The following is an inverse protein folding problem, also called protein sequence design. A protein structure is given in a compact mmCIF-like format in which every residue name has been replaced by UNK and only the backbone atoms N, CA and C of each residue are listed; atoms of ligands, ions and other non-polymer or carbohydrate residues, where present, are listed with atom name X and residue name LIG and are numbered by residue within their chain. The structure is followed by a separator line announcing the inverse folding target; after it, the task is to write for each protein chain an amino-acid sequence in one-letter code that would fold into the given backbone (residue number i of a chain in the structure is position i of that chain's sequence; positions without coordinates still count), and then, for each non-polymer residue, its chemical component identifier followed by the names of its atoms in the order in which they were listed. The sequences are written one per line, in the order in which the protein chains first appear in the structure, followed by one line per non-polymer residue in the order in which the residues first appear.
data_IF_925235841940
#
_entry.id   IF_925235841940
#
_cell.length_a   1.000
_cell.length_b   1.000
_cell.length_c   1.000
_cell.angle_alpha   90.00
_cell.angle_beta   90.00
_cell.angle_gamma   90.00
#
_symmetry.space_group_name_H-M   'P 1'
#
loop_
_entity.id
_entity.type
_entity.pdbx_description
1 polymer ?
#
# COMPACT_ATOMS: atom_id res chain seq x y z
N UNK A 1 35.96 45.33 19.33
CA UNK A 1 35.27 45.00 19.15
C UNK A 1 34.41 44.47 17.94
N UNK A 2 34.79 43.05 17.73
CA UNK A 2 34.00 42.15 16.67
C UNK A 2 32.86 41.48 16.65
N UNK A 3 31.57 41.44 16.67
CA UNK A 3 30.61 40.33 17.12
C UNK A 3 30.62 39.26 16.12
N UNK A 4 31.17 38.51 16.58
CA UNK A 4 30.91 36.69 15.86
C UNK A 4 29.34 36.59 15.62
N UNK A 5 28.79 36.70 14.53
CA UNK A 5 27.66 36.28 14.31
C UNK A 5 28.04 34.44 14.38
N UNK A 6 27.60 33.86 15.14
CA UNK A 6 27.57 32.41 15.35
C UNK A 6 26.25 31.99 13.87
N UNK A 7 26.12 31.47 13.08
CA UNK A 7 25.81 30.74 12.75
C UNK A 7 25.35 29.54 13.10
N UNK A 8 24.29 28.87 13.82
CA UNK A 8 23.50 28.15 14.22
C UNK A 8 23.01 27.54 13.07
N UNK A 9 24.31 26.36 12.89
CA UNK A 9 23.94 25.32 11.93
C UNK A 9 22.53 24.67 12.60
N UNK A 10 21.52 24.64 11.45
CA UNK A 10 20.50 24.20 12.14
C UNK A 10 20.25 22.84 11.48
N UNK A 11 20.74 22.09 12.69
CA UNK A 11 20.83 20.89 12.65
C UNK A 11 19.44 19.97 12.33
N UNK A 12 18.96 19.66 11.34
CA UNK A 12 17.83 18.76 10.52
C UNK A 12 17.97 17.92 11.70
N UNK A 13 16.72 17.80 12.32
CA UNK A 13 16.37 16.67 13.18
C UNK A 13 15.81 15.72 11.75
N UNK A 14 16.24 14.52 12.09
CA UNK A 14 15.80 13.49 11.15
C UNK A 14 14.20 13.43 11.66
N UNK A 15 12.92 13.30 10.75
CA UNK A 15 11.89 13.35 11.34
C UNK A 15 11.59 12.01 12.00
N UNK A 16 11.75 12.08 13.13
CA UNK A 16 11.16 10.84 14.23
C UNK A 16 9.97 10.50 13.64
N UNK A 17 9.93 9.15 12.53
CA UNK A 17 9.28 8.12 12.05
C UNK A 17 9.20 7.44 13.26
N UNK A 18 7.48 7.53 14.06
CA UNK A 18 7.52 6.14 14.63
C UNK A 18 8.09 4.92 14.94
N UNK A 19 9.06 4.61 15.68
CA UNK A 19 9.21 2.88 15.67
C UNK A 19 8.19 1.94 15.80
N UNK A 20 7.43 1.88 14.46
CA UNK A 20 6.38 0.93 14.00
C UNK A 20 6.68 0.45 13.18
N UNK A 21 6.77 -0.88 13.46
CA UNK A 21 7.20 -1.88 12.08
C UNK A 21 5.98 -2.75 11.16
N UNK A 22 4.75 -1.47 11.63
CA UNK A 22 3.59 -1.93 10.51
C UNK A 22 3.77 -0.90 9.33
N UNK A 23 4.38 0.65 9.84
CA UNK A 23 4.23 1.06 8.70
C UNK A 23 5.09 0.62 7.21
N UNK A 24 4.30 0.99 6.43
CA UNK A 24 5.00 0.77 5.14
C UNK A 24 5.28 2.14 3.99
N UNK A 25 6.53 2.06 5.12
CA UNK A 25 7.61 3.35 4.38
C UNK A 25 9.35 2.76 4.48
N UNK A 26 9.66 3.29 3.35
CA UNK A 26 11.45 3.39 3.27
C UNK A 26 12.16 4.60 3.54
N UNK A 27 12.85 4.73 4.38
CA UNK A 27 14.15 5.88 4.85
C UNK A 27 14.63 6.22 3.81
N UNK A 28 15.02 7.54 3.09
CA UNK A 28 15.81 7.84 2.31
C UNK A 28 16.85 8.83 2.67
N UNK A 29 18.23 8.93 1.64
CA UNK A 29 18.86 10.01 2.34
C UNK A 29 18.63 11.79 2.51
N UNK A 30 18.26 12.18 3.15
CA UNK A 30 17.90 13.57 3.75
C UNK A 30 16.72 14.35 4.33
N UNK A 31 16.53 12.91 4.64
CA UNK A 31 15.18 13.27 5.65
C UNK A 31 14.01 12.77 4.73
N UNK A 32 13.85 12.20 3.47
CA UNK A 32 12.60 12.33 2.73
C UNK A 32 12.27 10.38 3.26
N UNK A 33 10.96 10.29 3.45
CA UNK A 33 11.23 8.87 2.69
C UNK A 33 9.67 8.48 1.68
N UNK A 34 9.95 7.36 1.35
CA UNK A 34 8.88 6.89 0.44
C UNK A 34 7.98 5.76 1.03
N UNK A 35 6.84 6.05 1.16
CA UNK A 35 5.69 5.34 1.45
C UNK A 35 3.92 4.93 0.69
N UNK A 36 3.30 3.97 1.04
CA UNK A 36 2.31 3.44 0.79
C UNK A 36 1.32 4.20 1.62
N UNK A 37 0.42 5.12 0.80
CA UNK A 37 -0.94 6.10 1.88
C UNK A 37 -2.08 5.88 1.09
N UNK A 38 -2.75 5.71 2.04
CA UNK A 38 -4.43 6.28 1.45
C UNK A 38 -4.60 7.68 1.36
N UNK A 39 -5.12 8.83 -0.55
CA UNK A 39 -5.48 9.48 -0.32
C UNK A 39 -7.09 9.90 0.26
N UNK A 40 -6.93 10.51 0.51
CA UNK A 40 -8.07 10.95 1.70
C UNK A 40 -8.49 12.47 1.45
N UNK A 41 -10.46 13.06 1.66
CA UNK A 41 -10.22 14.27 1.69
C UNK A 41 -11.75 14.00 2.95
N UNK A 42 -11.05 15.30 3.96
CA UNK A 42 -11.70 15.39 5.19
C UNK A 42 -13.20 16.15 4.73
N UNK A 43 -14.09 16.31 6.10
CA UNK A 43 -15.56 16.86 5.47
C UNK A 43 -15.74 18.43 5.10
N UNK A 44 -14.06 19.58 5.49
CA UNK A 44 -13.86 20.30 5.57
C UNK A 44 -13.47 20.79 3.53
N UNK A 45 -13.21 19.22 2.56
CA UNK A 45 -12.74 19.43 1.30
C UNK A 45 -11.16 19.14 1.17
N UNK A 46 -10.73 19.53 2.70
CA UNK A 46 -8.85 19.50 2.42
C UNK A 46 -8.62 17.95 2.35
N UNK A 47 -7.25 17.81 1.21
CA UNK A 47 -6.76 16.52 0.91
C UNK A 47 -5.79 16.26 1.87
N UNK A 48 -5.73 14.91 2.73
CA UNK A 48 -4.54 14.49 3.26
C UNK A 48 -4.45 13.17 2.96
N UNK A 49 -3.01 12.86 3.02
CA UNK A 49 -2.40 11.78 3.11
C UNK A 49 -2.52 10.80 4.81
N UNK A 50 -3.24 9.30 4.43
CA UNK A 50 -3.30 8.39 5.65
C UNK A 50 -2.60 7.74 5.61
N UNK A 51 -1.48 7.55 6.37
CA UNK A 51 -0.35 6.60 6.72
C UNK A 51 -0.61 5.30 7.80
N UNK A 52 -0.51 4.29 7.35
CA UNK A 52 -1.14 2.83 8.19
C UNK A 52 -2.07 2.63 8.95
N UNK A 53 -3.06 3.31 8.04
CA UNK A 53 -4.32 3.50 8.55
C UNK A 53 -4.41 4.24 10.83
N UNK A 54 -3.17 4.99 10.79
CA UNK A 54 -3.47 5.74 11.53
C UNK A 54 -2.86 7.57 12.07
N UNK A 55 -1.90 7.80 11.06
CA UNK A 55 -1.06 8.89 10.86
C UNK A 55 -1.63 9.71 10.16
N UNK A 56 -2.20 11.15 9.89
CA UNK A 56 -2.29 11.52 9.13
C UNK A 56 -1.44 12.67 8.56
N UNK A 57 -0.90 12.76 7.50
CA UNK A 57 0.06 13.67 6.98
C UNK A 57 -0.60 15.03 5.75
N UNK A 58 -0.38 16.36 6.35
CA UNK A 58 -1.14 17.29 5.72
C UNK A 58 -0.44 17.95 4.68
N UNK A 59 -0.22 18.03 3.11
CA UNK A 59 0.15 18.10 2.31
C UNK A 59 0.55 19.75 2.38
N UNK A 60 1.91 20.20 2.10
CA UNK A 60 2.12 21.55 2.31
C UNK A 60 1.37 22.24 0.66
N UNK A 61 1.27 21.18 -0.09
CA UNK A 61 0.83 22.30 -1.28
C UNK A 61 -0.26 21.07 -1.93
N UNK A 62 -1.24 21.30 -2.86
CA UNK A 62 -3.02 20.68 -3.37
C UNK A 62 -2.35 19.11 -3.92
N UNK A 63 -2.91 18.66 -3.57
CA UNK A 63 -2.80 16.75 -4.06
C UNK A 63 -3.64 16.74 -4.65
N UNK A 64 -4.00 16.06 -6.23
CA UNK A 64 -5.34 15.72 -6.94
C UNK A 64 -6.14 14.89 -6.43
N UNK A 65 -7.52 14.68 -5.85
CA UNK A 65 -8.21 14.23 -5.59
C UNK A 65 -9.77 14.45 -6.42
N UNK A 66 -10.13 13.06 -6.93
CA UNK A 66 -11.32 12.72 -7.13
C UNK A 66 -12.41 11.64 -6.40
N UNK A 67 -11.57 11.02 -6.11
CA UNK A 67 -12.06 9.80 -4.65
C UNK A 67 -10.75 9.02 -4.01
N UNK A 68 -11.05 8.66 -2.62
CA UNK A 68 -10.48 7.65 -2.26
C UNK A 68 -9.55 6.98 -3.07
N UNK A 69 -8.29 6.82 -2.80
CA UNK A 69 -7.30 5.44 -4.12
C UNK A 69 -5.58 5.76 -2.93
N UNK A 70 -5.56 4.43 -3.17
CA UNK A 70 -3.80 3.99 -2.94
C UNK A 70 -2.84 4.59 -3.70
N UNK A 71 -1.50 5.42 -2.77
CA UNK A 71 -0.80 5.67 -3.45
C UNK A 71 0.51 5.49 -3.33
N UNK A 72 1.69 5.20 -3.85
CA UNK A 72 2.92 5.43 -3.54
C UNK A 72 3.67 6.82 -3.50
N UNK A 73 4.22 7.78 -2.57
CA UNK A 73 4.23 8.83 -2.35
C UNK A 73 6.12 9.05 -1.71
N UNK A 74 6.60 10.14 -2.65
CA UNK A 74 8.04 10.25 -2.05
C UNK A 74 7.59 11.71 -1.24
N UNK A 75 7.81 11.40 -0.03
CA UNK A 75 7.56 12.60 1.06
C UNK A 75 8.52 13.19 2.01
N UNK A 76 8.78 14.45 2.47
CA UNK A 76 9.69 15.40 2.97
C UNK A 76 8.88 15.71 4.24
N UNK A 77 9.04 15.08 5.46
CA UNK A 77 8.18 15.41 6.61
C UNK A 77 8.88 16.59 7.23
N UNK A 78 8.51 18.09 7.63
CA UNK A 78 8.59 19.05 8.66
C UNK A 78 8.42 19.16 9.91
N UNK A 79 9.28 18.83 10.93
CA UNK A 79 9.37 19.27 12.33
C UNK A 79 8.70 17.41 12.44
N UNK A 80 8.57 17.56 13.96
CA UNK A 80 8.03 16.03 14.37
C UNK A 80 6.27 15.85 14.28
N UNK A 81 6.43 14.33 14.45
CA UNK A 81 4.81 14.52 14.39
C UNK A 81 4.01 14.95 16.32
N UNK A 82 2.78 15.48 15.40
CA UNK A 82 1.95 16.30 16.48
C UNK A 82 1.05 15.25 16.63
N UNK A 83 1.27 14.39 17.75
CA UNK A 83 0.46 13.36 18.18
C UNK A 83 0.10 12.35 16.69
N UNK A 84 -0.61 12.04 16.12
CA UNK A 84 -0.65 11.27 15.10
C UNK A 84 -0.86 12.16 13.78
N UNK A 85 -0.37 13.66 13.55
CA UNK A 85 -0.49 14.36 12.44
C UNK A 85 1.53 14.97 12.40
N UNK A 86 1.31 14.98 11.08
CA UNK A 86 2.23 15.98 10.69
C UNK A 86 2.37 16.50 9.21
N UNK A 87 2.90 17.80 8.86
CA UNK A 87 3.13 18.33 7.93
C UNK A 87 4.24 17.83 6.96
N UNK A 88 3.80 17.40 6.06
CA UNK A 88 4.57 17.16 4.61
C UNK A 88 4.97 17.65 3.51
N UNK A 89 5.68 18.12 2.35
CA UNK A 89 6.33 18.22 1.57
C UNK A 89 5.93 16.77 0.21
N UNK A 90 4.88 16.88 -0.61
CA UNK A 90 5.14 15.93 -1.50
C UNK A 90 6.31 16.13 -2.69
N UNK A 91 6.90 15.55 -3.03
CA UNK A 91 7.94 15.14 -4.04
C UNK A 91 7.37 14.56 -5.20
N UNK A 92 6.88 13.41 -5.06
CA UNK A 92 5.82 12.62 -6.30
C UNK A 92 5.19 12.08 -5.35
N UNK A 93 3.93 11.78 -6.15
CA UNK A 93 2.41 10.89 -5.93
C UNK A 93 2.22 10.24 -7.05
N UNK A 94 2.07 8.54 -7.35
CA UNK A 94 1.67 7.88 -7.89
C UNK A 94 0.57 6.80 -7.71
N UNK A 95 -0.65 7.27 -7.99
CA UNK A 95 -1.73 5.89 -7.80
C UNK A 95 -1.32 4.53 -7.96
N UNK A 96 -1.71 3.76 -6.85
CA UNK A 96 -1.12 2.33 -7.17
C UNK A 96 -2.24 1.90 -8.14
N UNK A 97 -1.95 1.17 -9.00
CA UNK A 97 -2.91 0.02 -9.73
C UNK A 97 -4.41 -0.50 -8.81
N UNK A 98 -5.09 -0.72 -9.12
CA UNK A 98 -6.41 -1.40 -8.22
C UNK A 98 -6.30 -2.53 -9.21
N UNK A 99 -6.78 -4.02 -8.05
CA UNK A 99 -7.37 -4.61 -8.33
C UNK A 99 -8.73 -4.83 -8.36
N UNK A 100 -9.30 -6.26 -8.92
CA UNK A 100 -10.60 -6.41 -8.83
C UNK A 100 -10.67 -7.23 -7.63
N UNK A 101 -11.38 -7.08 -6.37
CA UNK A 101 -12.03 -7.97 -4.85
C UNK A 101 -13.38 -8.02 -5.71
N UNK A 102 -13.52 -9.62 -5.50
CA UNK A 102 -14.88 -10.48 -5.78
C UNK A 102 -15.26 -11.64 -4.80
N UNK A 103 -16.26 -12.08 -4.66
CA UNK A 103 -17.07 -13.10 -4.22
C UNK A 103 -17.64 -13.93 -5.77
N UNK A 104 -17.42 -13.23 -6.82
CA UNK A 104 -17.36 -14.58 -8.00
C UNK A 104 -16.54 -15.04 -7.64
N UNK A 105 -16.58 -16.59 -7.08
CA UNK A 105 -15.07 -17.89 -7.29
C UNK A 105 -14.87 -18.45 -8.89
N UNK A 106 -15.85 -18.11 -9.86
CA UNK A 106 -15.59 -18.27 -11.10
C UNK A 106 -14.72 -17.31 -12.18
N UNK A 107 -14.50 -16.50 -11.46
CA UNK A 107 -13.19 -15.52 -12.16
C UNK A 107 -11.82 -16.33 -12.36
N UNK A 108 -11.29 -16.59 -13.71
CA UNK A 108 -10.49 -16.84 -14.15
C UNK A 108 -9.12 -16.24 -13.45
N UNK A 109 -7.84 -17.11 -13.72
CA UNK A 109 -6.54 -16.95 -13.01
C UNK A 109 -6.10 -17.58 -12.49
N UNK A 110 -5.02 -18.52 -12.88
CA UNK A 110 -4.38 -19.56 -12.96
C UNK A 110 -2.58 -19.53 -12.98
N UNK A 111 -2.04 -18.38 -13.50
CA UNK A 111 -1.26 -17.89 -14.77
C UNK A 111 -0.26 -17.09 -12.93
N UNK A 112 1.36 -17.94 -12.58
CA UNK A 112 2.04 -18.00 -11.48
C UNK A 112 2.11 -16.39 -11.29
N UNK A 113 2.59 -16.22 -9.86
CA UNK A 113 2.81 -14.66 -9.53
C UNK A 113 3.22 -15.14 -8.02
N UNK A 114 4.44 -14.36 -8.04
CA UNK A 114 5.74 -14.31 -6.82
C UNK A 114 4.99 -12.97 -6.10
N UNK A 115 4.95 -13.40 -4.82
CA UNK A 115 4.99 -12.03 -3.76
C UNK A 115 6.00 -12.06 -3.18
N UNK A 116 6.23 -10.49 -2.52
CA UNK A 116 7.13 -10.19 -1.69
C UNK A 116 6.66 -9.80 -0.89
N UNK A 117 6.40 -10.81 -0.07
CA UNK A 117 5.63 -10.64 1.45
C UNK A 117 6.49 -10.19 2.49
N UNK A 118 7.94 -10.20 2.21
CA UNK A 118 8.61 -9.37 3.44
C UNK A 118 8.49 -8.26 2.61
N UNK A 119 8.40 -7.62 1.70
CA UNK A 119 8.75 -6.17 1.06
C UNK A 119 8.06 -5.03 2.55
N UNK A 120 8.32 -3.50 2.27
CA UNK A 120 7.62 -2.72 3.11
C UNK A 120 6.55 -2.44 2.45
N UNK A 121 6.30 -2.97 1.00
CA UNK A 121 5.28 -2.53 0.33
C UNK A 121 4.16 -3.09 0.31
N UNK A 122 4.13 -4.44 0.57
CA UNK A 122 3.61 -5.55 1.17
C UNK A 122 2.60 -5.07 2.46
N UNK A 123 0.75 -4.56 1.97
CA UNK A 123 0.76 -4.40 3.43
C UNK A 123 -1.03 -4.48 3.56
N UNK A 124 -1.60 -4.58 4.59
CA UNK A 124 -2.90 -4.54 4.64
C UNK A 124 -3.07 -3.58 6.05
N UNK A 125 -3.59 -2.47 5.37
CA UNK A 125 -3.87 -0.96 6.24
C UNK A 125 -5.09 -0.53 5.56
N UNK A 126 -5.67 0.17 6.56
CA UNK A 126 -6.39 1.14 6.28
C UNK A 126 -7.66 0.68 5.39
N UNK A 127 -8.53 -0.73 5.37
CA UNK A 127 -9.20 -1.36 4.48
C UNK A 127 -8.50 -1.85 3.14
N UNK A 128 -7.44 -1.55 3.06
CA UNK A 128 -6.85 -2.31 2.17
C UNK A 128 -5.59 -3.52 1.68
N UNK A 129 -5.60 -3.89 0.89
CA UNK A 129 -4.66 -4.96 0.78
C UNK A 129 -3.86 -4.52 -0.02
N UNK A 130 -2.57 -4.27 0.02
CA UNK A 130 -1.50 -4.02 -1.32
C UNK A 130 -0.41 -4.80 -1.44
N UNK A 131 -0.02 -5.45 -2.44
CA UNK A 131 0.96 -6.58 -2.65
C UNK A 131 1.83 -5.76 -3.45
N UNK A 132 3.03 -6.25 -3.07
CA UNK A 132 4.32 -6.24 -4.09
C UNK A 132 4.80 -7.68 -4.65
N UNK A 133 4.95 -7.53 -6.07
CA UNK A 133 4.47 -9.06 -6.53
C UNK A 133 6.05 -8.53 -7.91
N UNK A 134 6.24 -10.09 -8.46
CA UNK A 134 6.65 -10.27 -9.92
C UNK A 134 5.87 -10.98 -10.82
N UNK A 135 5.48 -11.07 -11.63
CA UNK A 135 5.22 -11.35 -12.88
C UNK A 135 5.71 -11.38 -14.07
N UNK A 136 5.75 -12.23 -14.94
CA UNK A 136 6.16 -12.42 -16.25
C UNK A 136 5.26 -11.43 -17.21
N UNK A 137 5.71 -11.08 -18.29
CA UNK A 137 5.42 -10.29 -19.40
C UNK A 137 5.78 -10.55 -20.80
N UNK A 138 5.27 -10.39 -21.75
CA UNK A 138 5.47 -11.26 -23.31
C UNK A 138 6.28 -9.27 -23.21
N UNK A 139 6.90 -9.55 -24.78
CA UNK A 139 7.56 -8.15 -25.38
C UNK A 139 6.66 -6.79 -25.71
N UNK A 140 5.26 -7.68 -26.32
CA UNK A 140 3.93 -6.89 -26.20
C UNK A 140 3.22 -6.97 -25.33
N UNK A 141 3.14 -6.56 -23.91
CA UNK A 141 2.59 -7.19 -23.15
C UNK A 141 1.04 -6.54 -23.43
N UNK A 142 0.19 -7.69 -22.66
CA UNK A 142 -1.35 -7.38 -23.17
C UNK A 142 -1.76 -7.09 -21.54
N UNK A 143 -2.84 -6.50 -21.18
CA UNK A 143 -3.08 -6.17 -19.67
C UNK A 143 -3.35 -7.63 -19.03
N UNK A 144 -2.22 -7.76 -17.72
CA UNK A 144 -3.18 -8.62 -16.82
C UNK A 144 -4.63 -8.40 -15.49
N UNK A 145 -5.01 -9.18 -15.65
CA UNK A 145 -5.94 -8.76 -14.63
C UNK A 145 -5.51 -9.73 -13.31
N UNK A 146 -5.84 -9.22 -12.12
CA UNK A 146 -5.70 -9.29 -10.78
C UNK A 146 -7.13 -9.76 -9.84
N UNK A 147 -7.13 -10.95 -9.71
CA UNK A 147 -8.46 -10.52 -8.58
C UNK A 147 -8.18 -11.19 -7.54
N UNK A 148 -8.73 -10.34 -6.50
CA UNK A 148 -8.52 -11.26 -5.02
C UNK A 148 -10.08 -11.78 -4.64
N UNK A 149 -10.28 -12.85 -4.53
CA UNK A 149 -11.28 -13.47 -4.51
C UNK A 149 -11.41 -13.83 -3.15
N UNK A 150 -12.76 -13.67 -2.55
CA UNK A 150 -13.48 -13.61 -1.13
C UNK A 150 -15.06 -15.16 -1.33
N UNK A 151 -14.75 -16.04 -0.33
CA UNK A 151 -16.17 -16.91 -0.43
C UNK A 151 -15.21 -18.28 -0.88
N UNK A 152 -14.08 -18.11 -0.75
CA UNK A 152 -13.71 -19.43 -1.21
C UNK A 152 -13.44 -21.02 -0.49
N UNK A 153 -13.62 -20.05 0.92
CA UNK A 153 -13.59 -20.99 2.10
C UNK A 153 -15.05 -20.42 2.98
N UNK A 154 -15.83 -21.34 3.07
CA UNK A 154 -17.23 -20.57 3.67
C UNK A 154 -17.65 -20.73 5.10
N UNK A 155 -16.51 -20.96 5.83
CA UNK A 155 -16.31 -21.65 7.50
C UNK A 155 -15.42 -20.20 7.20
N UNK A 156 -14.75 -19.56 6.76
CA UNK A 156 -13.84 -18.45 6.87
C UNK A 156 -14.07 -16.98 6.31
N UNK A 157 -14.21 -15.67 6.14
CA UNK A 157 -14.65 -15.31 5.63
C UNK A 157 -13.09 -13.80 5.17
N UNK A 158 -12.52 -14.20 5.91
CA UNK A 158 -10.84 -13.45 5.90
C UNK A 158 -10.08 -14.36 5.06
N UNK A 159 -10.32 -15.31 4.64
CA UNK A 159 -9.65 -17.13 3.89
C UNK A 159 -9.98 -15.85 2.14
N UNK A 160 -8.91 -15.84 1.61
CA UNK A 160 -8.56 -14.89 0.41
C UNK A 160 -7.94 -15.70 -0.63
N UNK A 161 -8.34 -15.54 -1.86
CA UNK A 161 -7.88 -15.99 -3.02
C UNK A 161 -6.94 -15.09 -4.23
N UNK A 162 -5.68 -14.90 -4.36
CA UNK A 162 -5.37 -13.96 -5.29
C UNK A 162 -5.24 -14.70 -6.75
N UNK A 163 -6.09 -14.28 -7.52
CA UNK A 163 -5.80 -15.14 -9.08
C UNK A 163 -5.04 -13.91 -9.87
N UNK A 164 -4.20 -14.39 -10.56
CA UNK A 164 -3.53 -13.52 -11.88
C UNK A 164 -3.88 -14.66 -13.02
N UNK A 165 -4.11 -13.54 -14.04
CA UNK A 165 -4.98 -14.23 -15.07
C UNK A 165 -3.85 -12.95 -16.56
N UNK A 166 -2.86 -13.88 -17.09
CA UNK A 166 -2.23 -13.27 -17.76
C UNK A 166 -2.93 -12.67 -19.30
N UNK A 167 -4.30 -13.25 -19.25
CA UNK A 167 -4.50 -13.08 -20.74
C UNK A 167 -4.23 -13.69 -22.07
N UNK A 168 -3.04 -14.81 -22.14
CA UNK A 168 -2.74 -15.15 -22.66
C UNK A 168 -1.50 -14.49 -23.12
N UNK A 169 -1.00 -13.70 -22.28
CA UNK A 169 0.56 -12.65 -22.78
C UNK A 169 1.63 -14.20 -22.19
N UNK A 170 2.46 -13.75 -23.22
CA UNK A 170 3.59 -14.98 -23.30
C UNK A 170 5.12 -14.55 -22.14
N UNK A 171 5.01 -15.45 -21.25
CA UNK A 171 5.72 -15.42 -20.10
C UNK A 171 7.65 -15.28 -20.67
N UNK A 172 7.58 -13.87 -21.11
CA UNK A 172 9.38 -13.79 -21.36
C UNK A 172 9.82 -12.95 -20.93
N UNK A 173 9.76 -11.68 -19.96
CA UNK A 173 10.62 -10.62 -18.86
C UNK A 173 9.39 -10.83 -18.10
N UNK A 174 10.52 -10.77 -16.73
CA UNK A 174 10.01 -10.83 -15.44
C UNK A 174 9.95 -9.03 -15.13
N UNK A 175 9.01 -9.05 -14.64
CA UNK A 175 9.00 -7.58 -13.81
C UNK A 175 8.12 -7.65 -12.70
N UNK A 176 8.44 -6.45 -11.89
CA UNK A 176 7.76 -6.26 -10.62
C UNK A 176 6.96 -4.76 -10.69
N UNK A 177 5.81 -5.15 -9.42
CA UNK A 177 4.89 -4.70 -9.67
C UNK A 177 4.04 -4.65 -8.47
N UNK A 178 2.77 -3.09 -8.27
CA UNK A 178 2.34 -3.05 -7.23
C UNK A 178 0.54 -2.95 -7.82
N UNK A 179 0.15 -3.83 -6.64
CA UNK A 179 -1.33 -3.70 -6.60
C UNK A 179 -2.42 -3.94 -5.31
N UNK A 180 -3.32 -2.83 -5.81
CA UNK A 180 -3.97 -2.60 -4.40
C UNK A 180 -5.32 -3.31 -4.52
N UNK A 181 -6.15 -3.62 -3.68
CA UNK A 181 -7.74 -4.16 -3.14
C UNK A 181 -7.80 -3.34 -2.54
N UNK A 182 -8.67 -3.14 -2.39
CA UNK A 182 -10.08 -2.49 -1.69
C UNK A 182 -10.78 -3.42 -0.63
N UNK A 183 -10.30 -3.62 0.35
CA UNK A 183 -11.29 -5.18 1.15
C UNK A 183 -12.07 -4.39 2.02
N UNK A 184 -12.36 -2.99 2.00
CA UNK A 184 -13.38 -2.67 3.15
C UNK A 184 -14.95 -3.21 3.30
N UNK A 185 -14.97 -4.02 1.95
CA UNK A 185 -16.43 -4.96 2.21
C UNK A 185 -16.23 -6.43 3.13
N UNK A 186 -15.23 -6.72 3.78
CA UNK A 186 -15.28 -7.56 4.09
C UNK A 186 -16.26 -7.80 5.24
N UNK A 187 -16.30 -8.69 6.42
CA UNK A 187 -17.27 -8.41 7.28
C UNK A 187 -16.82 -7.33 8.83
N UNK A 188 -17.51 -6.89 9.25
CA UNK A 188 -16.49 -5.55 10.10
C UNK A 188 -15.78 -6.14 10.88
N UNK A 189 -14.74 -5.98 11.24
CA UNK A 189 -13.58 -6.71 12.26
C UNK A 189 -13.83 -5.86 13.87
N UNK A 190 -14.78 -4.94 14.01
CA UNK A 190 -15.00 -4.23 15.18
C UNK A 190 -13.88 -3.65 15.72
N UNK A 191 -13.68 -3.84 17.04
CA UNK A 191 -12.30 -3.06 17.42
C UNK A 191 -11.20 -3.68 17.84
N UNK A 192 -11.48 -5.10 17.15
CA UNK A 192 -10.03 -6.19 16.95
C UNK A 192 -9.60 -6.35 15.66
N UNK A 193 -8.10 -6.42 15.43
CA UNK A 193 -7.62 -6.95 14.27
C UNK A 193 -8.52 -8.09 13.69
N UNK A 194 -8.56 -8.86 12.35
CA UNK A 194 -8.48 -10.33 12.29
C UNK A 194 -7.76 -10.55 11.48
N UNK A 195 -7.05 -11.67 11.29
CA UNK A 195 -5.97 -12.23 10.27
C UNK A 195 -6.72 -12.66 8.93
N UNK A 196 -6.18 -11.77 7.85
CA UNK A 196 -6.48 -12.42 6.22
C UNK A 196 -5.54 -13.70 6.05
N UNK A 197 -6.23 -14.56 5.76
CA UNK A 197 -5.53 -15.91 5.01
C UNK A 197 -5.02 -15.80 3.60
N UNK A 198 -4.04 -14.72 3.53
CA UNK A 198 -3.94 -14.96 1.48
C UNK A 198 -3.88 -16.42 0.81
N UNK A 199 -3.92 -16.87 -0.03
CA UNK A 199 -3.80 -18.08 -0.80
C UNK A 199 -3.17 -17.04 -2.13
N UNK A 200 -2.40 -18.11 -3.06
CA UNK A 200 -2.09 -17.73 -4.48
C UNK A 200 -1.14 -18.99 -5.06
N UNK A 201 -1.12 -19.02 -5.92
CA UNK A 201 0.01 -20.07 -7.06
C UNK A 201 1.58 -18.95 -7.61
N UNK A 202 2.34 -19.89 -7.08
CA UNK A 202 3.56 -18.63 -7.10
C UNK A 202 3.81 -19.29 -8.76
N UNK A 203 5.24 -18.59 -9.43
CA UNK A 203 5.21 -18.93 -10.96
C UNK A 203 5.98 -20.34 -11.23
N UNK A 204 6.00 -21.14 -9.95
CA UNK A 204 6.68 -22.62 -10.14
C UNK A 204 5.59 -23.34 -10.39
N UNK A 205 4.04 -22.82 -9.86
CA UNK A 205 2.85 -23.32 -9.96
C UNK A 205 2.38 -24.23 -8.81
N UNK A 206 3.12 -23.32 -7.76
CA UNK A 206 3.05 -24.22 -6.25
C UNK A 206 1.81 -23.51 -5.80
N UNK A 207 1.31 -24.05 -4.59
CA UNK A 207 0.54 -23.24 -3.87
C UNK A 207 1.28 -22.92 -2.73
N UNK A 208 1.04 -21.23 -2.35
CA UNK A 208 1.51 -20.20 -1.16
C UNK A 208 0.49 -19.74 -0.80
N UNK A 209 1.12 -19.14 0.49
CA UNK A 209 -0.12 -18.62 1.42
C UNK A 209 0.93 -17.39 2.49
N UNK A 210 -0.23 -16.68 2.98
CA UNK A 210 0.58 -15.06 4.06
C UNK A 210 -0.50 -15.05 5.03
N UNK A 211 -0.19 -14.62 5.58
CA UNK A 211 -0.98 -14.05 6.92
C UNK A 211 -0.93 -12.45 6.78
N UNK A 212 -2.13 -11.65 6.71
CA UNK A 212 -2.02 -10.36 7.05
C UNK A 212 -2.96 -10.02 8.20
N UNK A 213 -2.73 -8.88 9.19
CA UNK A 213 -3.38 -8.71 10.10
C UNK A 213 -4.36 -7.68 9.07
N UNK A 214 -5.45 -7.46 9.12
CA UNK A 214 -6.55 -6.25 8.85
C UNK A 214 -7.52 -5.98 10.14
N UNK A 215 -7.64 -4.62 9.57
CA UNK A 215 -8.88 -4.01 10.23
C UNK A 215 -9.41 -3.05 9.02
N UNK A 216 -10.95 -3.29 9.27
CA UNK A 216 -12.12 -2.34 8.57
C UNK A 216 -11.65 -0.81 8.76
N UNK A 217 -12.07 -0.12 7.85
CA UNK A 217 -11.96 1.17 8.11
C UNK A 217 -12.79 2.16 8.46
N UNK A 218 -12.92 2.51 9.36
CA UNK A 218 -14.09 3.46 10.27
C UNK A 218 -14.43 4.74 9.34
#
# INVERSE_FOLDING_TARGET
MAALYGCAAREWAIPYMPEDSSLSYHSEAGGSYTAIVTVRQDEEGKVYLWLGGRYRLDPDASVPYEHQYRAMASLRQYGAFEEDRARVSVQWLEPVDDGIFTTDVSVPGADGIDLKTGSWITTSDDGYLTLHYTAKWGQHPVHHDFYLVAGTDPDDPYTLELRHNANGDLPEEEGEGIINFDINTLPDTGEEAKVIHLKWINSAGQAEAADFGFKTRK
#
